data_IF_968674032405
#
_entry.id   IF_968674032405
#
_cell.length_a   1.000
_cell.length_b   1.000
_cell.length_c   1.000
_cell.angle_alpha   90.00
_cell.angle_beta   90.00
_cell.angle_gamma   90.00
#
_symmetry.space_group_name_H-M   'P 1'
#
loop_
_entity.id
_entity.type
_entity.pdbx_description
1 polymer ?
#
# COMPACT_ATOMS: atom_id res chain seq x y z
N UNK A 1 30.63 21.31 54.76
CA UNK A 1 30.46 20.05 54.57
C UNK A 1 28.72 20.07 55.21
N UNK A 2 28.18 20.82 55.55
CA UNK A 2 26.30 20.89 56.15
C UNK A 2 25.69 21.36 54.73
N UNK A 3 26.34 22.75 54.91
CA UNK A 3 25.73 23.31 53.48
C UNK A 3 25.78 22.98 52.31
N UNK A 4 26.69 22.36 51.61
CA UNK A 4 26.74 21.46 50.03
C UNK A 4 25.82 20.22 50.30
N UNK A 5 25.73 20.07 52.09
CA UNK A 5 24.77 18.71 51.35
C UNK A 5 23.26 19.03 51.39
N UNK A 6 22.97 20.62 52.52
CA UNK A 6 21.65 20.71 52.79
C UNK A 6 21.38 20.95 50.80
N UNK A 7 22.19 21.76 50.28
CA UNK A 7 21.72 22.03 48.84
C UNK A 7 21.68 20.88 47.79
N UNK A 8 22.34 20.06 47.76
CA UNK A 8 21.99 18.36 47.38
C UNK A 8 20.73 17.73 47.94
N UNK A 9 20.53 18.04 48.86
CA UNK A 9 19.24 17.39 48.70
C UNK A 9 17.88 18.42 48.65
N UNK A 10 18.12 19.94 48.68
CA UNK A 10 17.30 20.46 48.40
C UNK A 10 17.25 20.83 46.41
N UNK A 11 18.13 20.65 45.94
CA UNK A 11 18.41 20.25 44.13
C UNK A 11 17.76 18.77 43.87
N UNK A 12 18.10 17.35 44.44
CA UNK A 12 17.11 16.15 44.55
C UNK A 12 15.64 16.60 44.50
N UNK A 13 15.53 17.23 45.90
CA UNK A 13 14.07 17.35 45.70
C UNK A 13 13.28 18.36 44.72
N UNK A 14 13.87 19.36 44.23
CA UNK A 14 13.65 20.23 43.24
C UNK A 14 13.50 19.07 41.66
N UNK A 15 14.51 18.41 41.50
CA UNK A 15 14.96 17.66 40.50
C UNK A 15 13.98 16.20 40.02
N UNK A 16 12.95 15.82 41.40
CA UNK A 16 12.24 14.67 41.64
C UNK A 16 10.87 15.29 41.25
N UNK A 17 10.92 16.48 41.51
CA UNK A 17 9.63 17.53 41.45
C UNK A 17 9.22 17.44 39.89
N UNK A 18 10.28 17.92 39.36
CA UNK A 18 10.15 18.05 38.13
C UNK A 18 10.62 17.02 37.32
N UNK A 19 10.76 15.63 37.69
CA UNK A 19 10.58 14.64 36.97
C UNK A 19 9.21 14.12 37.19
N UNK A 20 8.54 14.28 37.68
CA UNK A 20 7.08 13.76 38.28
C UNK A 20 5.97 14.96 37.57
N UNK A 21 6.61 16.08 37.76
CA UNK A 21 5.66 17.03 37.03
C UNK A 21 5.83 16.65 34.80
N UNK A 22 6.94 16.22 34.87
CA UNK A 22 7.63 15.92 33.42
C UNK A 22 6.00 14.69 33.00
N UNK A 23 6.43 13.71 33.71
CA UNK A 23 5.71 12.45 33.73
C UNK A 23 4.26 12.60 33.56
N UNK A 24 3.75 13.49 34.85
CA UNK A 24 2.28 13.97 34.48
C UNK A 24 1.80 14.61 33.32
N UNK A 25 2.96 15.61 32.74
CA UNK A 25 2.30 16.01 31.78
C UNK A 25 3.01 14.88 30.27
N UNK A 26 3.60 14.28 30.53
CA UNK A 26 3.66 13.06 29.64
C UNK A 26 2.32 11.90 29.39
N UNK A 27 1.68 11.84 30.56
CA UNK A 27 0.53 10.90 30.87
C UNK A 27 -0.46 12.00 30.54
N UNK A 28 -0.62 13.35 30.55
CA UNK A 28 -1.64 14.04 30.09
C UNK A 28 -1.79 14.50 28.30
N UNK A 29 -0.83 14.31 27.82
CA UNK A 29 -0.41 14.44 26.91
C UNK A 29 -1.04 12.61 26.08
N UNK A 30 -0.26 12.20 26.78
CA UNK A 30 -0.84 10.45 26.38
C UNK A 30 -2.41 10.64 26.46
N UNK A 31 -3.05 11.21 27.31
CA UNK A 31 -4.82 11.42 27.59
C UNK A 31 -5.73 12.23 26.72
N UNK A 32 -4.79 13.36 25.96
CA UNK A 32 -5.77 14.16 24.73
C UNK A 32 -6.02 12.50 24.27
N UNK A 33 -6.97 12.08 23.93
CA UNK A 33 -7.85 11.48 22.97
C UNK A 33 -7.82 12.11 22.26
N UNK A 34 -7.17 13.05 21.31
CA UNK A 34 -7.43 13.88 19.99
C UNK A 34 -8.25 13.32 19.67
N UNK A 35 -9.84 13.57 19.48
CA UNK A 35 -10.82 12.67 18.30
C UNK A 35 -10.65 13.02 16.83
N UNK A 36 -10.28 11.16 16.48
CA UNK A 36 -9.91 10.99 15.49
C UNK A 36 -10.76 11.54 14.61
N UNK A 37 -10.40 12.45 14.00
CA UNK A 37 -11.47 13.13 12.87
C UNK A 37 -12.46 11.32 11.69
N UNK A 38 -13.11 11.48 11.93
CA UNK A 38 -14.22 10.17 11.37
C UNK A 38 -13.97 9.72 10.01
N UNK A 39 -12.97 10.17 9.25
CA UNK A 39 -12.54 10.26 7.68
C UNK A 39 -10.82 9.54 7.81
N UNK A 40 -10.28 9.77 9.50
CA UNK A 40 -9.14 9.60 9.67
C UNK A 40 -8.38 7.99 8.80
N UNK A 41 -7.49 7.75 8.64
CA UNK A 41 -7.03 5.77 8.17
C UNK A 41 -6.94 5.36 9.03
N UNK A 42 -6.81 3.93 9.14
CA UNK A 42 -7.06 3.09 10.59
C UNK A 42 -5.62 3.26 11.16
N UNK A 43 -5.84 3.49 12.25
CA UNK A 43 -4.22 3.65 13.00
C UNK A 43 -3.77 2.02 13.03
N UNK A 44 -2.24 2.06 13.50
CA UNK A 44 -2.01 0.45 13.61
C UNK A 44 -2.21 -0.14 14.75
N UNK A 45 -3.24 1.04 16.08
CA UNK A 45 -3.57 -0.32 16.69
C UNK A 45 -4.96 -0.75 16.43
N UNK A 46 -5.97 -0.37 15.50
CA UNK A 46 -7.01 -0.86 14.79
C UNK A 46 -6.83 -1.60 13.78
N UNK A 47 -5.61 -1.44 12.88
CA UNK A 47 -4.75 -2.40 12.58
C UNK A 47 -5.23 -4.00 13.45
N UNK A 48 -4.39 -4.05 14.33
CA UNK A 48 -3.83 -4.65 15.09
C UNK A 48 -5.69 -5.38 15.83
N UNK A 49 -6.02 -4.64 15.86
CA UNK A 49 -7.30 -4.91 16.57
C UNK A 49 -8.25 -5.90 15.64
N UNK A 50 -8.51 -5.03 14.32
CA UNK A 50 -9.22 -5.99 13.33
C UNK A 50 -8.37 -7.93 12.81
N UNK A 51 -7.30 -7.48 12.51
CA UNK A 51 -6.19 -8.84 12.45
C UNK A 51 -6.58 -9.59 14.14
N UNK A 52 -6.74 -9.41 15.02
CA UNK A 52 -7.22 -10.01 16.41
C UNK A 52 -8.35 -10.57 16.49
N UNK A 53 -9.29 -10.01 15.99
CA UNK A 53 -11.01 -10.04 15.94
C UNK A 53 -10.85 -11.68 14.71
N UNK A 54 -10.53 -10.87 13.71
CA UNK A 54 -10.58 -11.92 12.05
C UNK A 54 -10.10 -13.03 12.63
N UNK A 55 -8.56 -13.11 13.06
CA UNK A 55 -7.89 -14.58 13.89
C UNK A 55 -9.02 -14.94 15.21
N UNK A 56 -9.72 -14.42 15.43
CA UNK A 56 -10.44 -14.98 17.11
C UNK A 56 -11.71 -15.56 16.08
N UNK A 57 -12.25 -15.48 15.10
CA UNK A 57 -13.57 -15.67 14.69
C UNK A 57 -12.82 -16.61 13.38
N UNK A 58 -11.44 -17.01 12.81
CA UNK A 58 -10.96 -17.65 11.88
C UNK A 58 -9.18 -18.08 12.70
N UNK A 59 -9.69 -18.94 13.36
CA UNK A 59 -8.62 -19.54 14.22
C UNK A 59 -7.61 -20.09 13.29
N UNK A 60 -6.33 -19.72 12.77
CA UNK A 60 -5.24 -20.14 11.67
C UNK A 60 -4.89 -21.74 11.68
N UNK A 61 -5.25 -22.45 13.01
CA UNK A 61 -4.88 -23.67 13.50
C UNK A 61 -6.46 -24.65 12.63
N UNK A 62 -7.20 -23.84 12.04
CA UNK A 62 -8.34 -24.68 11.59
C UNK A 62 -8.68 -24.04 10.26
N UNK A 63 -8.19 -22.49 9.95
CA UNK A 63 -8.35 -21.64 8.78
C UNK A 63 -7.23 -21.20 8.48
N UNK A 64 -7.17 -20.91 6.68
CA UNK A 64 -6.59 -20.39 6.16
C UNK A 64 -6.89 -19.34 5.82
N UNK A 65 -5.91 -18.00 6.30
CA UNK A 65 -6.46 -16.22 6.31
C UNK A 65 -5.45 -15.47 5.56
N UNK A 66 -5.80 -14.96 4.48
CA UNK A 66 -4.91 -13.74 3.64
C UNK A 66 -6.03 -12.39 3.75
N UNK A 67 -5.22 -11.86 3.65
CA UNK A 67 -5.97 -10.28 3.79
C UNK A 67 -5.79 -9.63 2.57
N UNK A 68 -6.22 -9.20 1.73
CA UNK A 68 -5.96 -8.52 0.71
C UNK A 68 -6.75 -7.26 0.43
N UNK A 69 -7.45 -6.60 1.54
CA UNK A 69 -7.72 -5.53 1.42
C UNK A 69 -8.30 -4.82 3.22
N UNK A 70 -7.62 -4.03 3.67
CA UNK A 70 -8.30 -3.41 5.20
C UNK A 70 -8.42 -1.99 4.85
N UNK A 71 -9.35 -1.44 4.71
CA UNK A 71 -9.62 0.04 4.98
C UNK A 71 -10.41 0.35 5.72
N UNK A 72 -11.04 1.73 5.81
CA UNK A 72 -11.68 2.56 6.73
C UNK A 72 -13.56 2.19 5.75
N UNK A 73 -14.11 1.80 6.43
CA UNK A 73 -15.18 1.76 6.21
C UNK A 73 -16.05 3.10 6.53
N UNK A 74 -15.49 3.86 5.63
CA UNK A 74 -16.20 5.55 5.82
C UNK A 74 -17.33 5.81 6.18
N UNK A 75 -18.32 6.66 7.11
CA UNK A 75 -19.67 6.78 7.35
C UNK A 75 -19.88 7.56 6.22
N UNK A 76 -21.39 7.51 6.72
CA UNK A 76 -21.98 8.56 5.43
C UNK A 76 -21.65 9.77 5.64
N UNK A 77 -22.04 10.24 4.28
CA UNK A 77 -21.93 11.60 4.12
C UNK A 77 -22.32 12.51 5.16
N UNK A 78 -23.83 11.87 5.09
CA UNK A 78 -24.65 12.75 6.19
C UNK A 78 -24.20 13.09 7.39
N UNK A 79 -23.71 11.78 8.00
CA UNK A 79 -22.92 11.67 9.50
C UNK A 79 -21.92 12.69 9.54
N UNK A 80 -21.02 12.83 8.06
CA UNK A 80 -19.84 13.16 8.59
C UNK A 80 -20.19 15.01 8.82
N UNK A 81 -21.17 14.96 7.71
CA UNK A 81 -21.27 16.83 8.00
C UNK A 81 -21.96 17.07 9.00
N UNK A 82 -22.72 16.32 9.34
CA UNK A 82 -23.69 16.23 10.80
C UNK A 82 -22.42 16.46 11.95
N UNK A 83 -21.50 15.88 12.07
CA UNK A 83 -20.41 15.70 12.65
C UNK A 83 -19.61 16.90 12.43
N UNK A 84 -19.12 17.66 11.61
CA UNK A 84 -18.29 18.60 11.38
C UNK A 84 -19.10 19.58 11.66
N UNK A 85 -20.39 20.19 12.02
CA UNK A 85 -21.17 21.02 12.89
C UNK A 85 -21.59 21.15 13.94
N UNK A 86 -21.20 19.78 14.65
CA UNK A 86 -21.68 19.66 16.00
C UNK A 86 -20.32 18.35 16.83
N UNK A 87 -18.99 18.20 16.60
CA UNK A 87 -18.17 17.52 17.07
C UNK A 87 -18.29 16.17 18.47
N UNK A 88 -19.86 17.01 18.96
CA UNK A 88 -20.00 15.98 20.35
C UNK A 88 -20.39 14.43 19.18
N UNK A 89 -20.97 13.97 18.76
CA UNK A 89 -21.21 13.13 18.38
C UNK A 89 -19.80 12.36 17.96
N UNK A 90 -20.09 11.02 18.19
CA UNK A 90 -19.38 9.73 18.13
C UNK A 90 -19.86 8.92 17.07
N UNK A 91 -19.10 8.95 16.18
CA UNK A 91 -19.48 8.08 14.93
C UNK A 91 -18.82 6.94 14.88
N UNK A 92 -19.38 5.78 14.87
CA UNK A 92 -19.00 4.25 14.91
C UNK A 92 -17.86 4.11 13.64
N UNK A 93 -16.45 4.08 14.30
CA UNK A 93 -15.76 3.69 13.72
C UNK A 93 -15.58 2.13 13.24
N UNK A 94 -15.07 1.85 11.70
CA UNK A 94 -15.02 0.42 11.29
C UNK A 94 -14.40 0.24 10.15
N UNK A 95 -14.16 -0.93 10.00
CA UNK A 95 -13.34 -1.30 9.08
C UNK A 95 -13.81 -2.18 8.16
N UNK A 96 -13.26 -2.27 6.93
CA UNK A 96 -13.62 -3.46 5.67
C UNK A 96 -12.43 -3.83 5.30
N UNK A 97 -12.97 -4.85 5.30
CA UNK A 97 -11.57 -5.86 4.95
C UNK A 97 -11.90 -7.09 4.13
N UNK A 98 -11.52 -7.26 2.83
CA UNK A 98 -11.37 -8.60 1.78
C UNK A 98 -10.48 -9.33 2.37
N UNK A 99 -11.04 -10.09 2.57
CA UNK A 99 -10.06 -11.60 2.96
C UNK A 99 -10.35 -12.60 2.66
N UNK A 100 -9.00 -13.14 2.36
CA UNK A 100 -9.70 -14.89 1.39
C UNK A 100 -9.47 -16.04 2.53
N UNK A 101 -10.31 -16.75 2.88
CA UNK A 101 -10.69 -17.48 3.93
C UNK A 101 -10.88 -19.27 3.37
N UNK A 102 -9.93 -20.03 3.32
CA UNK A 102 -10.29 -21.42 2.51
C UNK A 102 -10.90 -21.31 1.63
N UNK A 103 -10.26 -20.56 0.89
CA UNK A 103 -10.12 -20.45 -0.72
C UNK A 103 -11.80 -19.65 -1.20
N UNK A 104 -12.08 -19.24 0.10
CA UNK A 104 -13.20 -18.17 -0.56
C UNK A 104 -13.35 -17.09 -0.33
N UNK A 105 -13.73 -16.05 -1.01
CA UNK A 105 -13.31 -14.37 -0.70
C UNK A 105 -14.52 -14.06 0.27
N UNK A 106 -13.99 -13.37 1.18
CA UNK A 106 -14.97 -12.78 2.06
C UNK A 106 -14.90 -11.04 2.59
N UNK A 107 -16.04 -10.52 2.12
CA UNK A 107 -16.68 -9.16 2.96
C UNK A 107 -16.95 -9.17 4.24
N UNK A 108 -15.79 -8.72 5.00
CA UNK A 108 -15.97 -8.53 6.40
C UNK A 108 -16.04 -7.18 6.85
N UNK A 109 -16.71 -6.61 7.70
CA UNK A 109 -16.89 -5.52 8.08
C UNK A 109 -16.97 -5.74 9.71
N UNK A 110 -16.13 -4.99 10.65
CA UNK A 110 -15.50 -4.69 11.87
C UNK A 110 -16.22 -3.24 12.24
N UNK A 111 -16.68 -3.50 13.79
CA UNK A 111 -17.33 -2.20 14.28
C UNK A 111 -15.95 -1.99 15.37
N UNK A 112 -15.28 -1.28 15.49
CA UNK A 112 -13.83 -1.22 16.25
C UNK A 112 -14.57 -0.84 17.62
N UNK A 113 -15.53 0.12 17.88
CA UNK A 113 -16.11 0.34 19.08
C UNK A 113 -16.57 -0.89 19.77
N UNK A 114 -17.33 -1.61 19.40
CA UNK A 114 -17.53 -3.25 19.66
C UNK A 114 -16.93 -3.83 19.84
N UNK A 115 -15.96 -4.04 18.96
CA UNK A 115 -15.31 -5.35 18.95
C UNK A 115 -15.45 -6.34 18.55
N UNK A 116 -16.64 -6.16 17.68
CA UNK A 116 -17.37 -7.44 16.79
C UNK A 116 -17.47 -6.85 14.96
N UNK A 117 -17.42 -8.22 14.60
CA UNK A 117 -17.57 -8.74 13.05
C UNK A 117 -19.72 -8.03 13.47
N UNK A 118 -19.57 -6.81 12.13
CA UNK A 118 -20.98 -6.62 12.36
C UNK A 118 -21.78 -7.26 10.68
N UNK A 119 -20.74 -7.75 9.79
CA UNK A 119 -20.59 -8.18 8.42
C UNK A 119 -19.84 -9.35 7.89
N UNK A 120 -20.25 -10.72 7.83
CA UNK A 120 -19.41 -11.45 7.14
C UNK A 120 -19.96 -12.56 6.52
N UNK A 121 -19.69 -12.22 4.39
CA UNK A 121 -20.29 -12.01 3.52
C UNK A 121 -19.43 -12.65 2.49
N UNK A 122 -19.65 -14.41 2.71
CA UNK A 122 -19.02 -14.52 1.03
C UNK A 122 -19.28 -14.42 -0.01
N UNK A 123 -18.53 -13.72 -0.56
CA UNK A 123 -18.41 -13.25 -2.50
C UNK A 123 -18.51 -14.34 -3.23
N UNK A 124 -19.51 -14.38 -4.04
CA UNK A 124 -19.83 -15.78 -5.03
C UNK A 124 -20.02 -14.79 -6.44
N UNK A 125 -19.28 -13.62 -6.71
CA UNK A 125 -19.43 -12.74 -7.91
C UNK A 125 -18.44 -13.20 -8.41
N UNK A 126 -18.31 -12.81 -9.47
CA UNK A 126 -16.88 -12.45 -10.63
C UNK A 126 -15.81 -11.67 -10.21
N UNK A 127 -14.95 -11.96 -10.28
CA UNK A 127 -13.34 -11.68 -10.30
C UNK A 127 -12.80 -11.75 -8.95
N UNK A 128 -12.06 -11.09 -8.56
CA UNK A 128 -10.62 -11.69 -6.69
C UNK A 128 -10.46 -10.35 -6.45
N UNK A 129 -10.19 -10.47 -5.17
CA UNK A 129 -9.05 -9.77 -4.62
C UNK A 129 -7.85 -8.78 -5.33
N UNK A 130 -7.13 -7.68 -4.85
CA UNK A 130 -5.95 -7.51 -5.10
C UNK A 130 -4.78 -8.35 -4.92
N UNK A 131 -3.86 -8.68 -4.77
CA UNK A 131 -2.78 -9.50 -5.28
C UNK A 131 -1.91 -9.25 -3.79
N UNK A 132 -1.92 -9.92 -3.05
CA UNK A 132 -1.12 -10.14 -1.53
C UNK A 132 0.58 -10.18 -1.87
N UNK A 133 1.34 -9.69 -1.95
CA UNK A 133 2.83 -9.91 -1.66
C UNK A 133 3.67 -10.93 -1.56
N UNK A 134 2.78 -11.97 -0.66
CA UNK A 134 3.45 -13.07 0.02
C UNK A 134 2.94 -13.93 -1.32
N UNK A 135 1.54 -13.98 -2.08
CA UNK A 135 1.12 -15.16 -3.37
C UNK A 135 2.02 -14.67 -4.21
N UNK A 136 2.30 -13.29 -4.61
CA UNK A 136 2.84 -12.83 -5.72
C UNK A 136 4.25 -13.37 -5.85
N UNK A 137 4.91 -13.45 -4.11
CA UNK A 137 6.45 -13.83 -4.33
C UNK A 137 6.81 -15.24 -4.44
N UNK A 138 5.79 -15.96 -4.03
CA UNK A 138 5.35 -17.38 -3.91
C UNK A 138 5.46 -18.33 -5.29
N UNK A 139 4.16 -17.45 -6.17
CA UNK A 139 4.03 -17.50 -7.62
C UNK A 139 5.59 -17.27 -8.73
N UNK A 140 6.25 -17.08 -8.21
CA UNK A 140 7.40 -16.10 -9.14
C UNK A 140 8.52 -17.40 -8.56
N UNK A 141 8.80 -17.81 -7.14
CA UNK A 141 9.59 -18.48 -6.70
C UNK A 141 9.37 -19.97 -7.12
N UNK A 142 7.80 -19.82 -7.42
CA UNK A 142 7.61 -21.75 -7.98
C UNK A 142 7.77 -22.00 -9.42
N UNK A 143 7.81 -20.95 -10.38
CA UNK A 143 7.44 -20.65 -11.36
C UNK A 143 9.46 -20.75 -11.58
N UNK A 144 10.12 -19.87 -11.32
CA UNK A 144 11.33 -19.78 -11.39
C UNK A 144 11.90 -21.41 -11.14
N UNK A 145 11.54 -21.95 -9.96
CA UNK A 145 11.75 -23.12 -9.70
C UNK A 145 11.45 -24.46 -10.50
N UNK A 146 10.04 -24.64 -11.55
CA UNK A 146 9.97 -25.15 -12.22
C UNK A 146 10.68 -25.92 -13.45
N UNK A 147 11.02 -26.73 -13.09
CA UNK A 147 11.85 -27.64 -14.29
C UNK A 147 11.86 -27.49 -15.45
N UNK A 148 10.74 -27.30 -16.75
CA UNK A 148 10.91 -27.04 -17.44
C UNK A 148 11.08 -25.72 -17.69
N UNK A 149 10.64 -24.78 -17.09
CA UNK A 149 11.08 -23.66 -17.22
C UNK A 149 12.99 -23.48 -16.94
N UNK A 150 13.35 -23.90 -15.87
CA UNK A 150 15.11 -24.03 -15.70
C UNK A 150 15.66 -24.57 -16.85
N UNK A 151 15.15 -25.72 -17.68
CA UNK A 151 15.67 -26.26 -18.86
C UNK A 151 15.84 -25.27 -19.77
N UNK A 152 14.59 -24.75 -20.10
CA UNK A 152 14.33 -23.64 -21.39
C UNK A 152 15.46 -22.67 -21.14
N UNK A 153 15.67 -21.97 -19.05
CA UNK A 153 16.66 -20.63 -19.30
C UNK A 153 18.31 -21.63 -19.49
N UNK A 154 18.36 -22.69 -19.20
CA UNK A 154 19.82 -23.50 -19.53
C UNK A 154 19.77 -23.71 -21.01
N UNK A 155 18.87 -24.17 -21.92
CA UNK A 155 18.97 -24.24 -23.29
C UNK A 155 19.21 -22.49 -24.04
N UNK A 156 19.10 -21.83 -23.66
CA UNK A 156 18.99 -20.19 -23.46
C UNK A 156 20.70 -19.80 -23.64
N UNK A 157 21.26 -20.57 -22.79
CA UNK A 157 22.56 -20.41 -22.39
C UNK A 157 22.54 -19.36 -20.84
N UNK A 158 21.73 -19.33 -20.14
CA UNK A 158 21.36 -17.98 -18.87
C UNK A 158 21.80 -18.72 -17.76
N UNK A 159 22.03 -17.66 -17.07
CA UNK A 159 22.33 -18.21 -15.28
C UNK A 159 20.79 -18.53 -15.10
N UNK A 160 20.67 -19.43 -14.33
CA UNK A 160 19.14 -19.32 -13.59
C UNK A 160 19.17 -17.85 -12.23
N UNK A 161 19.97 -17.91 -11.51
CA UNK A 161 20.23 -17.47 -10.25
C UNK A 161 20.37 -15.86 -10.78
N UNK A 162 20.64 -15.13 -11.76
CA UNK A 162 20.01 -14.42 -12.63
C UNK A 162 18.66 -13.98 -13.49
N UNK A 163 17.74 -14.63 -13.21
CA UNK A 163 17.16 -14.76 -13.45
C UNK A 163 15.64 -14.60 -12.66
N UNK A 164 14.45 -13.45 -12.43
CA UNK A 164 13.56 -12.71 -11.83
C UNK A 164 12.21 -12.96 -12.60
N UNK A 165 11.58 -13.46 -11.94
CA UNK A 165 9.83 -14.31 -12.56
C UNK A 165 8.73 -12.69 -11.75
N UNK A 166 8.45 -12.27 -12.23
CA UNK A 166 7.10 -11.09 -12.10
C UNK A 166 5.93 -12.17 -12.43
N UNK A 167 4.90 -11.98 -11.79
CA UNK A 167 3.63 -12.50 -11.88
C UNK A 167 2.43 -11.08 -12.48
N UNK A 168 2.38 -11.45 -13.88
CA UNK A 168 1.21 -10.41 -14.39
C UNK A 168 -0.15 -11.46 -14.19
N UNK A 169 -1.31 -10.61 -13.95
CA UNK A 169 -2.50 -10.76 -13.96
C UNK A 169 -3.18 -11.27 -14.93
N UNK A 170 -4.18 -11.86 -15.53
CA UNK A 170 -4.20 -12.40 -16.81
C UNK A 170 -5.94 -11.75 -17.53
N UNK A 171 -6.85 -11.25 -16.92
CA UNK A 171 -8.45 -10.00 -17.15
C UNK A 171 -8.37 -11.57 -17.39
N UNK A 172 -10.00 -11.28 -18.35
CA UNK A 172 -10.93 -12.08 -18.14
C UNK A 172 -11.16 -12.02 -20.44
N UNK A 173 -10.95 -13.69 -20.82
CA UNK A 173 -11.50 -13.53 -22.58
C UNK A 173 -12.51 -14.55 -22.74
N UNK A 174 -13.37 -14.70 -22.10
CA UNK A 174 -14.53 -15.14 -22.16
C UNK A 174 -14.95 -16.78 -21.92
N UNK A 175 -13.78 -16.76 -21.00
CA UNK A 175 -13.83 -18.52 -20.51
C UNK A 175 -15.41 -18.23 -19.57
N UNK A 176 -15.99 -19.62 -18.99
CA UNK A 176 -16.97 -20.09 -18.49
C UNK A 176 -15.83 -20.13 -16.94
N UNK A 177 -15.79 -20.13 -16.61
CA UNK A 177 -14.88 -20.30 -15.32
C UNK A 177 -13.16 -19.63 -15.37
N UNK A 178 -13.35 -18.46 -14.68
CA UNK A 178 -11.91 -17.64 -13.95
C UNK A 178 -11.26 -18.91 -12.69
N UNK A 179 -10.53 -19.85 -12.88
CA UNK A 179 -9.73 -19.59 -12.09
C UNK A 179 -8.66 -18.22 -11.44
N UNK A 180 -8.16 -18.12 -9.87
CA UNK A 180 -7.67 -17.08 -9.65
C UNK A 180 -6.03 -17.32 -9.89
N UNK A 181 -5.55 -16.90 -11.32
CA UNK A 181 -4.41 -17.81 -12.00
C UNK A 181 -3.25 -16.00 -12.43
N UNK A 182 -2.25 -16.10 -11.86
CA UNK A 182 -0.97 -15.37 -13.25
C UNK A 182 -0.47 -15.55 -13.83
N UNK A 183 0.10 -15.29 -14.74
CA UNK A 183 1.15 -15.63 -15.93
C UNK A 183 2.71 -15.32 -15.31
N UNK A 184 3.67 -15.91 -15.11
CA UNK A 184 4.90 -15.18 -14.34
C UNK A 184 5.82 -15.26 -15.59
N UNK A 185 6.74 -14.34 -15.89
CA UNK A 185 7.11 -13.94 -17.45
C UNK A 185 8.75 -13.59 -16.42
N UNK A 186 9.88 -13.74 -17.07
CA UNK A 186 11.03 -13.69 -16.47
C UNK A 186 12.05 -12.25 -17.48
N UNK A 187 12.95 -11.57 -16.31
CA UNK A 187 14.05 -11.25 -16.90
C UNK A 187 14.86 -11.54 -16.11
N UNK A 188 16.14 -10.79 -17.03
CA UNK A 188 18.01 -11.31 -16.66
C UNK A 188 18.61 -9.79 -16.30
N UNK A 189 19.11 -10.07 -15.16
CA UNK A 189 19.73 -9.48 -13.95
C UNK A 189 21.53 -9.08 -14.96
N UNK A 190 22.02 -9.84 -15.21
CA UNK A 190 23.19 -10.06 -15.53
C UNK A 190 24.05 -9.00 -16.14
N UNK A 191 24.74 -7.68 -15.31
CA UNK A 191 25.08 -6.52 -15.44
C UNK A 191 24.09 -5.38 -15.41
N UNK A 192 23.06 -5.56 -15.21
CA UNK A 192 21.83 -4.23 -15.01
C UNK A 192 21.53 -4.66 -13.61
N UNK A 193 21.11 -3.61 -12.89
CA UNK A 193 19.40 -3.75 -12.23
C UNK A 193 18.54 -3.76 -12.94
N UNK A 194 18.64 -2.80 -14.17
CA UNK A 194 17.38 -2.62 -15.10
C UNK A 194 16.79 -3.37 -16.13
N UNK A 195 16.41 -4.49 -14.79
CA UNK A 195 15.77 -5.97 -15.81
C UNK A 195 14.61 -5.75 -16.34
N UNK A 196 13.84 -4.74 -16.31
CA UNK A 196 13.10 -4.91 -18.16
C UNK A 196 13.25 -4.45 -18.66
N UNK A 197 14.56 -3.85 -19.02
CA UNK A 197 15.01 -3.88 -20.68
C UNK A 197 15.75 -5.03 -21.00
N UNK A 198 15.48 -6.01 -20.16
CA UNK A 198 16.20 -7.36 -20.53
C UNK A 198 14.93 -8.46 -20.49
N UNK A 199 13.95 -8.76 -20.86
CA UNK A 199 12.87 -9.80 -20.93
C UNK A 199 13.54 -10.84 -21.46
N UNK A 200 12.90 -12.39 -20.62
CA UNK A 200 13.43 -13.31 -21.47
C UNK A 200 11.85 -13.37 -22.20
N UNK A 201 11.74 -13.14 -23.33
CA UNK A 201 10.64 -13.57 -24.34
C UNK A 201 10.35 -15.27 -24.46
N UNK A 202 8.72 -15.01 -24.79
CA UNK A 202 8.73 -16.37 -25.28
C UNK A 202 8.80 -17.68 -24.13
N UNK A 203 8.79 -17.63 -23.05
CA UNK A 203 8.42 -18.65 -22.19
C UNK A 203 7.63 -17.77 -21.00
N UNK A 204 6.49 -18.54 -20.84
CA UNK A 204 5.76 -17.80 -19.87
C UNK A 204 5.11 -19.40 -18.88
N UNK A 205 5.19 -19.11 -17.85
CA UNK A 205 4.54 -20.09 -16.45
C UNK A 205 3.46 -19.39 -16.04
N UNK A 206 2.48 -20.25 -16.55
CA UNK A 206 0.87 -20.09 -15.84
C UNK A 206 0.81 -21.04 -14.52
N UNK A 207 0.49 -19.83 -13.18
CA UNK A 207 0.20 -20.56 -11.69
C UNK A 207 -0.90 -19.87 -11.22
N UNK A 208 -1.86 -21.33 -10.65
CA UNK A 208 -3.04 -20.95 -10.18
C UNK A 208 -2.68 -20.49 -8.34
N UNK A 209 -3.31 -19.49 -8.10
CA UNK A 209 -2.66 -18.80 -6.48
C UNK A 209 -3.53 -19.49 -5.77
N UNK A 210 -4.46 -20.47 -5.72
CA UNK A 210 -5.35 -21.14 -4.59
C UNK A 210 -4.44 -22.18 -4.35
N UNK A 211 -4.06 -22.89 -5.44
CA UNK A 211 -3.30 -24.07 -5.55
C UNK A 211 -2.47 -24.27 -5.04
N UNK A 212 -1.50 -22.87 -5.10
CA UNK A 212 0.08 -22.48 -5.39
C UNK A 212 0.52 -23.24 -5.89
N UNK A 213 0.24 -23.67 -7.33
CA UNK A 213 0.97 -24.55 -8.49
C UNK A 213 1.11 -23.96 -9.59
N UNK A 214 2.08 -24.54 -10.94
CA UNK A 214 2.21 -24.20 -12.12
C UNK A 214 1.27 -25.32 -13.26
N UNK A 215 0.16 -25.05 -13.33
CA UNK A 215 -0.95 -25.44 -14.31
C UNK A 215 -0.71 -24.96 -15.79
N UNK A 216 0.17 -24.57 -16.30
CA UNK A 216 0.67 -24.46 -17.51
C UNK A 216 2.00 -23.96 -17.68
N UNK A 217 3.07 -24.09 -18.62
CA UNK A 217 4.13 -24.11 -19.49
C UNK A 217 4.27 -24.10 -20.86
N UNK A 218 5.01 -22.50 -21.46
CA UNK A 218 5.06 -22.19 -22.41
C UNK A 218 6.13 -21.97 -22.71
N UNK A 219 7.17 -22.76 -23.68
CA UNK A 219 8.42 -22.07 -24.49
C UNK A 219 8.18 -22.00 -25.78
N UNK A 220 7.66 -20.99 -26.31
CA UNK A 220 7.10 -20.76 -27.82
C UNK A 220 8.42 -20.83 -28.94
N UNK A 221 8.83 -19.47 -28.53
CA UNK A 221 10.38 -18.97 -29.44
C UNK A 221 11.50 -18.57 -28.44
N UNK A 222 12.77 -18.66 -28.97
CA UNK A 222 13.98 -18.07 -28.33
C UNK A 222 14.07 -16.70 -29.21
N UNK A 223 14.08 -16.10 -28.54
CA UNK A 223 14.59 -14.64 -28.85
C UNK A 223 16.09 -14.26 -27.89
N UNK A 224 17.06 -13.56 -28.81
CA UNK A 224 17.87 -12.90 -27.53
C UNK A 224 17.91 -11.95 -26.53
N UNK A 225 18.04 -12.31 -25.24
CA UNK A 225 18.15 -11.56 -24.35
C UNK A 225 18.72 -10.26 -24.59
N UNK A 226 18.55 -8.83 -24.40
CA UNK A 226 19.00 -7.72 -25.10
C UNK A 226 20.33 -7.69 -23.89
N UNK A 227 20.77 -6.72 -24.30
CA UNK A 227 22.55 -6.22 -23.83
C UNK A 227 22.23 -5.06 -22.66
N UNK A 228 23.20 -5.45 -21.50
CA UNK A 228 22.95 -4.41 -20.40
C UNK A 228 23.60 -3.49 -20.41
N UNK A 229 24.47 -3.32 -21.24
CA UNK A 229 24.95 -1.98 -21.73
C UNK A 229 23.93 -0.61 -22.46
N UNK A 230 24.28 0.07 -21.38
CA UNK A 230 23.43 1.36 -21.28
C UNK A 230 22.17 1.19 -21.17
N UNK A 231 21.71 0.30 -20.13
CA UNK A 231 20.54 0.21 -19.26
C UNK A 231 20.59 0.74 -18.17
N UNK A 232 21.53 0.57 -17.20
CA UNK A 232 21.86 1.38 -16.16
C UNK A 232 21.93 2.76 -15.61
N UNK A 233 20.94 3.20 -14.97
CA UNK A 233 20.08 4.39 -14.39
C UNK A 233 20.64 4.93 -13.28
N UNK A 234 21.55 4.40 -12.50
CA UNK A 234 21.99 4.69 -11.01
C UNK A 234 23.34 5.10 -11.40
N UNK A 235 23.33 6.47 -11.04
CA UNK A 235 24.25 7.36 -11.67
C UNK A 235 25.88 7.45 -11.26
N UNK A 236 25.67 6.30 -9.83
CA UNK A 236 27.13 5.67 -9.30
C UNK A 236 27.96 4.69 -10.31
N UNK A 237 26.96 3.82 -11.34
CA UNK A 237 27.12 3.11 -12.19
C UNK A 237 27.23 3.45 -13.33
N UNK A 238 26.93 4.59 -13.32
CA UNK A 238 27.28 4.97 -15.21
C UNK A 238 28.62 5.54 -15.37
N UNK A 239 29.29 5.51 -16.50
CA UNK A 239 30.40 6.32 -16.79
C UNK A 239 30.59 7.16 -17.55
N UNK A 240 32.05 8.08 -17.50
CA UNK A 240 32.17 9.44 -17.79
C UNK A 240 31.88 9.50 -19.21
N UNK A 241 31.28 10.41 -20.10
CA UNK A 241 31.11 11.84 -19.17
C UNK A 241 29.72 11.98 -18.98
N UNK A 242 29.67 12.42 -17.93
CA UNK A 242 28.51 12.54 -16.83
C UNK A 242 28.54 13.87 -16.87
N UNK A 243 27.32 14.71 -17.76
CA UNK A 243 26.79 16.22 -18.15
C UNK A 243 27.06 16.65 -16.61
N UNK A 244 27.30 16.82 -15.85
CA UNK A 244 26.89 17.23 -14.29
C UNK A 244 26.87 18.48 -13.46
N UNK A 245 27.78 19.75 -14.54
CA UNK A 245 27.66 20.98 -14.19
C UNK A 245 26.05 21.94 -14.21
N UNK A 246 25.36 21.35 -13.42
CA UNK A 246 24.24 22.16 -12.78
C UNK A 246 25.21 23.21 -11.06
N UNK A 247 24.19 24.42 -11.60
CA UNK A 247 24.55 25.27 -10.42
C UNK A 247 23.94 25.05 -9.10
N UNK A 248 24.11 25.18 -8.01
CA UNK A 248 23.24 24.11 -6.60
C UNK A 248 22.45 25.62 -6.46
N UNK A 249 21.34 25.39 -6.26
CA UNK A 249 19.77 25.82 -5.81
C UNK A 249 19.70 25.79 -3.94
N UNK A 250 19.59 26.89 -3.29
CA UNK A 250 19.17 26.77 -1.97
C UNK A 250 17.87 27.41 -1.58
N UNK A 251 16.74 26.67 -1.79
CA UNK A 251 15.81 27.15 -1.16
C UNK A 251 15.40 27.43 0.56
N UNK A 252 15.01 28.80 0.76
CA UNK A 252 14.68 29.22 2.54
C UNK A 252 13.27 29.56 2.70
N UNK A 253 12.85 29.35 3.52
CA UNK A 253 11.55 29.68 4.15
C UNK A 253 12.01 30.38 5.92
N UNK A 254 12.28 31.56 6.12
CA UNK A 254 12.44 32.35 7.28
C UNK A 254 11.85 31.94 8.08
N UNK A 255 10.00 32.13 7.80
CA UNK A 255 9.31 32.44 8.77
C UNK A 255 9.01 30.74 9.00
N UNK A 256 9.22 29.52 8.16
CA UNK A 256 8.83 28.71 7.97
C UNK A 256 7.32 28.45 7.01
N UNK A 257 6.73 27.42 6.73
CA UNK A 257 5.67 26.52 5.65
C UNK A 257 4.49 27.37 6.34
N UNK A 258 4.08 28.43 5.00
CA UNK A 258 2.49 28.75 5.08
C UNK A 258 1.41 27.87 5.02
N UNK A 259 1.71 26.60 5.96
CA UNK A 259 0.61 25.66 5.91
C UNK A 259 0.93 25.05 7.34
N UNK A 260 -0.46 24.55 7.84
CA UNK A 260 -0.09 23.88 9.21
C UNK A 260 -1.02 22.92 8.87
N UNK A 261 -0.30 21.24 9.59
CA UNK A 261 -0.93 20.07 9.76
C UNK A 261 -1.92 20.36 10.99
N UNK A 262 -2.77 19.72 11.68
CA UNK A 262 -3.13 19.20 12.60
C UNK A 262 -4.34 17.90 12.67
N UNK A 263 -3.24 16.97 13.18
CA UNK A 263 -4.00 15.62 12.66
C UNK A 263 -4.00 15.20 11.36
N UNK A 264 -4.98 14.84 10.43
CA UNK A 264 -5.05 15.12 8.78
C UNK A 264 -5.55 16.14 8.53
N UNK A 265 -5.68 17.39 9.14
CA UNK A 265 -6.25 18.81 8.44
C UNK A 265 -5.35 19.37 8.02
N UNK A 266 -5.18 20.01 6.44
CA UNK A 266 -4.21 20.75 6.11
C UNK A 266 -4.99 21.93 5.97
N UNK A 267 -4.19 23.20 6.23
CA UNK A 267 -4.79 24.84 6.09
C UNK A 267 -3.51 25.05 5.47
N UNK A 268 -4.12 25.66 4.68
CA UNK A 268 -3.33 26.31 3.39
C UNK A 268 -3.66 27.74 3.13
N UNK A 269 -3.15 29.20 3.24
CA UNK A 269 -4.14 30.46 2.65
C UNK A 269 -5.33 30.14 3.12
N UNK A 270 -6.17 30.52 2.01
CA UNK A 270 -7.78 30.17 2.71
C UNK A 270 -8.36 28.51 2.27
N UNK A 271 -7.55 27.92 1.55
CA UNK A 271 -7.89 26.31 1.91
C UNK A 271 -7.83 25.63 3.76
N UNK A 272 -9.00 24.28 3.28
CA UNK A 272 -8.57 23.79 4.49
C UNK A 272 -9.35 22.43 3.78
N UNK A 273 -8.52 21.34 3.98
CA UNK A 273 -8.85 20.48 3.35
C UNK A 273 -8.56 18.83 4.71
N UNK A 274 -9.09 17.55 4.24
CA UNK A 274 -8.53 16.59 5.42
C UNK A 274 -7.87 15.61 4.20
N UNK A 275 -6.97 14.77 4.43
CA UNK A 275 -5.53 14.06 3.60
C UNK A 275 -5.37 13.02 4.86
N UNK A 276 -5.99 11.83 4.23
CA UNK A 276 -6.03 10.29 4.43
C UNK A 276 -5.61 9.40 3.28
N UNK A 277 -5.30 8.49 3.98
CA UNK A 277 -4.80 7.54 3.22
C UNK A 277 -5.49 5.98 3.17
N UNK A 278 -5.60 5.34 1.43
CA UNK A 278 -6.44 3.75 1.46
C UNK A 278 -5.27 3.50 0.78
N UNK A 279 -5.30 1.96 1.49
CA UNK A 279 -4.61 1.20 0.70
C UNK A 279 -4.74 1.16 -0.86
N UNK A 280 -5.46 0.54 -0.96
CA UNK A 280 -6.11 0.39 -2.68
C UNK A 280 -5.95 1.98 -3.37
N UNK A 281 -6.26 3.10 -3.28
CA UNK A 281 -6.71 4.20 -3.34
C UNK A 281 -5.09 5.31 -3.06
N UNK A 282 -4.43 5.05 -2.42
CA UNK A 282 -3.48 5.54 -1.92
C UNK A 282 -3.73 7.02 -1.47
N UNK A 283 -3.53 8.13 -1.53
CA UNK A 283 -3.98 9.36 -0.85
C UNK A 283 -5.44 9.80 -1.53
N UNK A 284 -5.77 10.29 -0.24
CA UNK A 284 -7.74 10.84 -0.51
C UNK A 284 -7.72 12.19 0.09
N UNK A 285 -8.22 13.28 -0.54
CA UNK A 285 -8.24 14.48 -0.37
C UNK A 285 -9.86 14.42 0.14
N UNK A 286 -10.29 15.01 1.28
CA UNK A 286 -11.66 15.19 1.80
C UNK A 286 -12.24 16.54 2.29
N UNK A 287 -13.52 17.03 2.38
CA UNK A 287 -13.83 18.26 2.85
C UNK A 287 -12.98 19.48 2.27
N UNK A 288 -12.80 19.20 1.37
CA UNK A 288 -12.17 20.63 0.97
C UNK A 288 -13.05 21.73 0.65
N UNK A 289 -12.67 22.79 1.18
CA UNK A 289 -13.22 24.10 1.54
C UNK A 289 -12.28 25.55 1.26
N UNK A 290 -12.85 26.11 0.92
CA UNK A 290 -12.05 27.84 0.54
C UNK A 290 -12.72 28.69 1.47
N UNK A 291 -12.13 29.24 2.05
CA UNK A 291 -12.56 30.80 3.35
C UNK A 291 -12.93 31.74 2.02
N UNK A 292 -13.62 32.35 1.81
CA UNK A 292 -14.14 33.36 1.20
C UNK A 292 -14.50 34.67 2.05
N UNK A 293 -13.72 35.81 1.82
CA UNK A 293 -13.67 36.98 2.87
C UNK A 293 -14.69 37.82 2.32
N UNK A 294 -15.46 37.87 1.14
CA UNK A 294 -16.27 38.68 1.17
C UNK A 294 -17.73 38.48 2.07
N UNK A 295 -17.94 37.03 2.66
CA UNK A 295 -18.81 36.49 2.85
C UNK A 295 -18.79 36.29 3.60
N UNK A 296 -17.55 36.17 4.41
CA UNK A 296 -16.92 35.49 5.99
C UNK A 296 -17.17 34.01 6.33
N UNK A 297 -17.74 33.47 4.91
CA UNK A 297 -17.87 32.32 5.42
C UNK A 297 -16.81 31.06 5.18
N UNK A 298 -16.97 29.92 4.99
CA UNK A 298 -16.11 28.59 4.58
C UNK A 298 -17.10 28.09 3.29
N UNK A 299 -16.38 27.88 1.90
CA UNK A 299 -17.39 27.25 0.99
C UNK A 299 -16.66 26.12 0.45
N UNK A 300 -17.47 25.10 0.63
CA UNK A 300 -17.43 24.05 0.05
C UNK A 300 -16.98 23.67 -1.00
N UNK A 301 -16.02 22.90 -1.67
CA UNK A 301 -15.79 22.79 -2.79
C UNK A 301 -15.63 21.77 -3.48
N UNK A 302 -14.98 19.98 -2.55
CA UNK A 302 -15.09 18.95 -2.59
C UNK A 302 -15.02 18.14 -1.72
N UNK A 303 -16.00 17.28 -1.54
CA UNK A 303 -16.15 16.44 -0.26
C UNK A 303 -15.10 15.30 -0.32
N UNK A 304 -15.13 14.74 -1.48
CA UNK A 304 -13.50 13.93 -1.38
C UNK A 304 -13.01 13.76 -2.77
N UNK A 305 -12.09 13.44 -2.76
CA UNK A 305 -11.47 12.95 -4.17
C UNK A 305 -10.61 12.27 -4.42
N UNK A 306 -10.01 11.45 -5.19
CA UNK A 306 -9.16 10.25 -5.26
C UNK A 306 -8.93 9.59 -6.28
N UNK A 307 -7.45 8.54 -7.09
CA UNK A 307 -7.27 8.39 -7.95
C UNK A 307 -8.35 6.89 -7.85
N UNK A 308 -9.14 6.85 -8.61
CA UNK A 308 -10.36 5.35 -8.44
C UNK A 308 -9.65 4.21 -9.13
N UNK A 309 -8.85 4.63 -10.25
CA UNK A 309 -8.21 3.03 -10.79
C UNK A 309 -7.55 3.71 -11.89
N UNK A 310 -6.09 2.77 -11.88
CA UNK A 310 -5.39 3.00 -13.37
C UNK A 310 -5.65 1.99 -14.35
N UNK A 311 -5.43 2.26 -15.27
CA UNK A 311 -5.73 0.93 -16.68
C UNK A 311 -4.61 1.02 -17.72
N UNK A 312 -3.64 0.12 -17.66
CA UNK A 312 -2.69 0.01 -18.27
C UNK A 312 -2.46 -0.59 -19.59
N UNK A 313 -3.46 -0.67 -20.37
CA UNK A 313 -3.39 -1.52 -21.89
C UNK A 313 -2.07 -1.39 -22.82
N UNK A 314 -1.57 -2.91 -22.56
CA UNK A 314 -0.48 -3.12 -23.68
C UNK A 314 -1.21 -3.53 -24.99
N UNK A 315 -0.51 -2.97 -26.27
CA UNK A 315 -1.41 -3.93 -27.68
C UNK A 315 -0.77 -4.47 -28.35
N UNK A 316 0.15 -5.31 -27.91
CA UNK A 316 0.91 -6.01 -28.19
C UNK A 316 -0.24 -7.30 -28.45
N UNK A 317 -0.45 -8.15 -29.41
CA UNK A 317 -1.40 -9.00 -29.73
C UNK A 317 -0.69 -10.56 -29.94
N UNK A 318 0.63 -10.36 -29.48
CA UNK A 318 0.96 -11.81 -28.96
C UNK A 318 0.87 -12.83 -27.48
N UNK A 319 1.09 -13.89 -27.62
CA UNK A 319 0.67 -14.15 -26.10
C UNK A 319 1.54 -14.50 -25.09
N UNK A 320 2.21 -13.48 -25.13
CA UNK A 320 3.25 -13.16 -24.11
C UNK A 320 2.46 -11.66 -23.36
N UNK A 321 1.94 -10.73 -24.33
CA UNK A 321 1.46 -9.72 -23.63
C UNK A 321 0.23 -9.08 -24.39
N UNK A 322 -0.71 -10.17 -24.63
CA UNK A 322 -2.09 -9.50 -25.14
C UNK A 322 -3.10 -9.57 -23.68
N UNK A 323 -2.71 -9.97 -23.12
CA UNK A 323 -3.23 -9.70 -21.22
C UNK A 323 -2.98 -9.02 -20.69
N UNK A 324 -1.51 -8.31 -20.84
CA UNK A 324 -1.20 -7.19 -20.27
C UNK A 324 -2.19 -5.69 -19.85
N UNK A 325 -3.00 -5.49 -19.93
CA UNK A 325 -4.05 -4.56 -19.18
C UNK A 325 -4.06 -4.60 -17.45
N UNK A 326 -3.35 -4.14 -16.93
CA UNK A 326 -3.03 -3.70 -15.63
C UNK A 326 -4.47 -2.60 -15.52
N UNK A 327 -4.79 -3.26 -14.20
CA UNK A 327 -5.60 -2.32 -13.28
C UNK A 327 -4.68 -2.19 -11.96
N UNK A 328 -4.33 -1.13 -11.84
CA UNK A 328 -3.12 -0.85 -10.83
C UNK A 328 -3.84 -0.46 -9.32
N UNK A 329 -4.78 -0.34 -9.49
CA UNK A 329 -4.94 -0.15 -8.21
C UNK A 329 -5.90 -1.80 -7.61
N UNK A 330 -6.44 -2.23 -8.30
CA UNK A 330 -7.50 -2.98 -8.17
C UNK A 330 -6.51 -4.27 -8.16
N UNK A 331 -5.92 -4.50 -8.46
CA UNK A 331 -4.89 -5.93 -8.76
C UNK A 331 -3.40 -5.94 -8.07
N UNK A 332 -3.05 -4.73 -7.64
CA UNK A 332 -1.58 -5.00 -7.08
C UNK A 332 -1.33 -3.62 -5.81
N UNK A 333 -2.61 -2.83 -5.95
CA UNK A 333 -2.45 -2.00 -4.78
C UNK A 333 -1.27 -0.38 -5.56
N UNK A 334 -2.09 0.67 -5.41
CA UNK A 334 -1.23 1.64 -5.90
C UNK A 334 -0.33 1.93 -5.30
N UNK A 335 -0.07 2.03 -3.11
CA UNK A 335 0.93 2.55 -2.40
C UNK A 335 2.07 1.45 -2.72
N UNK A 336 1.30 -0.13 -2.71
CA UNK A 336 2.70 -0.73 -3.05
C UNK A 336 3.54 -0.99 -4.11
N UNK A 337 2.77 -0.08 -5.55
CA UNK A 337 3.62 0.29 -7.00
C UNK A 337 4.43 1.48 -6.49
N UNK A 338 4.06 2.52 -5.60
CA UNK A 338 4.55 3.67 -5.20
C UNK A 338 6.05 3.76 -4.31
N UNK A 339 5.78 2.72 -3.62
CA UNK A 339 6.76 2.67 -2.05
C UNK A 339 7.78 1.82 -2.75
N UNK A 340 7.71 0.58 -3.31
CA UNK A 340 8.70 -0.35 -3.81
C UNK A 340 9.43 0.19 -5.47
N UNK A 341 9.08 1.50 -5.44
CA UNK A 341 10.17 1.87 -6.50
C UNK A 341 11.57 2.54 -5.55
N UNK A 342 11.75 2.39 -4.50
CA UNK A 342 12.98 2.84 -3.15
C UNK A 342 13.73 1.88 -3.12
N UNK A 343 13.91 0.55 -3.37
CA UNK A 343 14.79 -0.02 -2.97
C UNK A 343 15.59 -0.73 -3.92
#
# INVERSE_FOLDING_TARGET
MRDILQRAIAMFSVLRNLLLFLSFFCILSLLSAQKNHPLDTLTQFELIQVQTIVKKSYPSSQHNVSFHYVGLDEPDKSLVLSWQSNCDENLSRRAIILARIDLKSHEIIIDLSSNSIVLDKVYNGHGYPILSFEEQTAASKLAIAYAPLVDSIKKRGLKIEEVVGFPFTVGWYGEKRSNRIVRVMCYYLDGTVNLYMRPIEGITATVDLDQMKVIAYRDRITVPVPKAEGTEYREEMQKPPLDSKLKSITMLQPDGPSFSIDGHIVRWANWEFHLAFDMRAGLVISLASIYDPEKDEKRRVMYRGFISELVVPYMDLTEEWYFRIFFDAGEYDLVYVLCHSNH
#
